data_IF_648720920373
#
_entry.id   IF_648720920373
#
_cell.length_a   1.000
_cell.length_b   1.000
_cell.length_c   1.000
_cell.angle_alpha   90.00
_cell.angle_beta   90.00
_cell.angle_gamma   90.00
#
_symmetry.space_group_name_H-M   'P 1'
#
loop_
_entity.id
_entity.type
_entity.pdbx_description
1 polymer ?
#
# COMPACT_ATOMS: atom_id res chain seq x y z
N UNK A 1 -11.37 5.02 6.43
CA UNK A 1 -11.22 3.64 7.48
C UNK A 1 -11.49 4.04 8.95
N UNK A 2 -11.18 4.30 9.69
CA UNK A 2 -11.48 4.62 11.30
C UNK A 2 -12.86 6.04 11.46
N UNK A 3 -13.11 6.56 10.57
CA UNK A 3 -14.17 7.66 10.43
C UNK A 3 -15.82 6.85 9.54
N UNK A 4 -15.54 5.64 9.37
CA UNK A 4 -16.77 5.25 9.04
C UNK A 4 -17.54 5.13 10.01
N UNK A 5 -19.23 4.96 9.81
CA UNK A 5 -19.67 4.73 10.83
C UNK A 5 -21.05 3.74 11.40
N UNK A 6 -20.60 2.67 10.00
CA UNK A 6 -21.10 1.23 9.85
C UNK A 6 -19.91 0.33 9.83
N UNK A 7 -19.55 -0.82 10.81
CA UNK A 7 -19.30 -1.72 10.25
C UNK A 7 -19.14 -2.56 8.73
N UNK A 8 -19.84 -2.34 8.44
CA UNK A 8 -20.14 -2.31 6.60
C UNK A 8 -19.31 -1.52 5.75
N UNK A 9 -19.34 0.09 6.16
CA UNK A 9 -18.60 0.75 5.68
C UNK A 9 -17.08 1.18 6.11
N UNK A 10 -16.93 0.59 7.14
CA UNK A 10 -15.44 0.30 7.80
C UNK A 10 -14.50 -0.61 7.13
N UNK A 11 -15.32 -2.16 6.81
CA UNK A 11 -15.08 -3.48 6.05
C UNK A 11 -14.96 -2.91 4.33
N UNK A 12 -15.51 -2.17 3.94
CA UNK A 12 -15.54 -1.78 2.31
C UNK A 12 -14.56 -0.52 2.74
N UNK A 13 -14.35 -0.12 3.18
CA UNK A 13 -13.22 1.29 3.13
C UNK A 13 -12.03 0.60 3.37
N UNK A 14 -11.87 -0.65 4.55
CA UNK A 14 -10.31 -1.61 4.23
C UNK A 14 -10.11 -2.23 3.12
N UNK A 15 -11.28 -2.98 2.29
CA UNK A 15 -11.02 -3.63 1.39
C UNK A 15 -10.65 -2.98 -0.23
N UNK A 16 -11.59 -1.27 0.25
CA UNK A 16 -10.74 -0.54 -0.91
C UNK A 16 -9.82 0.47 -0.76
N UNK A 17 -9.20 0.47 0.40
CA UNK A 17 -7.73 0.22 0.45
C UNK A 17 -6.55 -0.59 0.18
N UNK A 18 -6.96 -1.60 0.69
CA UNK A 18 -6.07 -2.92 0.08
C UNK A 18 -6.07 -2.79 -1.26
N UNK A 19 -7.28 -3.21 -1.83
CA UNK A 19 -7.63 -3.69 -3.09
C UNK A 19 -6.61 -2.35 -4.11
N UNK A 20 -6.70 -1.20 -3.71
CA UNK A 20 -5.49 0.19 -4.45
C UNK A 20 -4.37 0.29 -3.99
N UNK A 21 -3.78 -0.23 -3.06
CA UNK A 21 -2.50 -0.10 -2.09
C UNK A 21 -1.47 -0.98 -3.44
N UNK A 22 -1.52 -1.87 -4.56
CA UNK A 22 -0.63 -2.42 -4.84
C UNK A 22 -0.28 -1.56 -6.52
N UNK A 23 -0.73 -0.92 -6.35
CA UNK A 23 -0.29 0.23 -7.97
C UNK A 23 0.74 0.97 -7.89
N UNK A 24 0.80 1.58 -6.57
CA UNK A 24 1.83 2.68 -5.94
C UNK A 24 3.24 1.85 -5.89
N UNK A 25 3.41 0.71 -6.08
CA UNK A 25 5.06 0.02 -5.65
C UNK A 25 5.89 0.01 -7.22
N UNK A 26 5.35 0.44 -8.31
CA UNK A 26 6.09 0.31 -9.50
C UNK A 26 5.92 1.33 -10.22
N UNK A 27 6.96 2.19 -10.33
CA UNK A 27 7.03 2.70 -11.95
C UNK A 27 7.48 1.94 -12.83
N UNK A 28 8.18 1.06 -12.60
CA UNK A 28 8.51 0.52 -13.83
C UNK A 28 8.06 -1.01 -13.83
N UNK A 29 8.06 -1.31 -15.23
CA UNK A 29 7.32 -2.20 -15.71
C UNK A 29 8.51 -3.74 -15.35
N UNK A 30 9.86 -3.38 -15.76
CA UNK A 30 10.76 -4.40 -15.09
C UNK A 30 10.81 -5.00 -13.79
N UNK A 31 10.44 -6.12 -13.25
CA UNK A 31 10.57 -6.95 -12.28
C UNK A 31 12.26 -6.87 -11.91
N UNK A 32 12.25 -6.18 -10.26
CA UNK A 32 13.41 -6.41 -10.06
C UNK A 32 13.41 -6.68 -8.22
N UNK A 33 14.27 -7.52 -8.20
CA UNK A 33 14.61 -8.23 -6.84
C UNK A 33 15.04 -7.14 -5.77
N UNK A 34 14.40 -6.98 -4.65
CA UNK A 34 14.55 -5.91 -3.70
C UNK A 34 15.85 -6.45 -2.64
N UNK A 35 16.59 -5.72 -2.07
CA UNK A 35 17.67 -6.05 -1.24
C UNK A 35 17.16 -7.39 -0.10
N UNK A 36 17.86 -8.19 0.30
CA UNK A 36 17.59 -8.66 1.52
C UNK A 36 18.19 -8.66 2.29
N UNK A 37 17.18 -7.76 3.54
CA UNK A 37 17.89 -6.79 4.51
C UNK A 37 18.20 -8.31 5.72
N UNK A 38 19.16 -7.27 6.37
CA UNK A 38 19.84 -7.78 7.30
C UNK A 38 19.09 -7.55 8.74
N UNK A 39 19.66 -9.41 9.72
CA UNK A 39 19.19 -8.92 11.28
C UNK A 39 19.55 -7.41 11.44
N UNK A 40 18.49 -7.29 12.21
CA UNK A 40 17.96 -5.62 12.87
C UNK A 40 18.64 -4.47 12.14
N UNK A 41 18.40 -4.91 10.57
CA UNK A 41 17.97 -4.01 10.02
C UNK A 41 16.69 -3.25 10.14
N UNK A 42 16.90 -1.65 10.51
CA UNK A 42 15.31 -0.99 10.77
C UNK A 42 14.99 0.15 9.48
N UNK A 43 13.88 0.26 9.07
CA UNK A 43 13.39 1.25 8.38
C UNK A 43 12.00 1.91 8.94
N UNK A 44 11.88 3.16 8.82
CA UNK A 44 11.30 4.54 9.41
C UNK A 44 10.94 5.26 8.81
N UNK A 45 9.19 5.44 8.66
CA UNK A 45 9.30 6.63 7.96
C UNK A 45 7.71 6.97 8.01
N UNK A 46 7.27 8.37 7.41
CA UNK A 46 5.68 8.86 7.90
C UNK A 46 5.23 9.23 6.84
N UNK A 47 4.03 9.78 6.96
CA UNK A 47 3.17 10.20 6.28
C UNK A 47 2.29 11.40 6.55
N UNK A 48 2.35 12.73 6.16
CA UNK A 48 1.03 13.74 6.74
C UNK A 48 -0.23 13.49 5.14
N UNK A 49 -0.82 13.15 6.16
CA UNK A 49 -2.38 13.15 5.31
C UNK A 49 -2.94 13.97 5.99
N UNK A 50 -4.28 14.95 4.51
CA UNK A 50 -5.13 15.27 4.90
C UNK A 50 -6.36 14.54 5.81
N UNK A 51 -6.61 15.13 6.70
CA UNK A 51 -7.88 14.92 7.41
C UNK A 51 -8.93 15.36 6.70
N UNK A 52 -9.90 14.67 6.55
CA UNK A 52 -11.28 15.10 5.28
C UNK A 52 -11.87 15.12 6.45
N UNK A 53 -12.25 16.57 7.10
CA UNK A 53 -13.34 16.60 8.15
C UNK A 53 -14.45 16.35 7.38
N UNK A 54 -15.55 15.98 7.67
CA UNK A 54 -17.36 15.53 6.75
C UNK A 54 -17.23 17.05 6.40
N UNK A 55 -17.38 17.74 5.81
CA UNK A 55 -18.52 18.74 4.61
C UNK A 55 -19.68 17.62 4.14
N UNK A 56 -20.65 17.50 4.90
CA UNK A 56 -21.76 17.11 4.58
C UNK A 56 -21.87 17.82 2.49
N UNK A 57 -22.23 17.31 1.51
CA UNK A 57 -22.44 17.78 0.08
C UNK A 57 -23.65 18.35 0.33
N UNK A 58 -23.61 19.68 0.67
CA UNK A 58 -24.71 20.68 0.58
C UNK A 58 -25.17 20.49 -1.13
N UNK A 59 -26.06 20.21 -1.92
CA UNK A 59 -26.74 20.27 -3.21
C UNK A 59 -26.80 21.64 -3.45
N UNK A 60 -26.44 22.75 -4.35
CA UNK A 60 -27.07 23.71 -5.04
C UNK A 60 -26.02 23.92 -6.26
N UNK A 61 -26.61 23.51 -7.50
CA UNK A 61 -27.49 24.31 -8.43
C UNK A 61 -26.81 25.34 -9.22
N UNK A 62 -25.75 25.26 -10.33
CA UNK A 62 -26.63 26.19 -11.52
C UNK A 62 -25.43 27.85 -11.56
N UNK A 63 -24.65 27.68 -12.79
CA UNK A 63 -24.96 28.45 -13.53
C UNK A 63 -24.09 29.92 -13.69
N UNK A 64 -23.16 30.49 -13.95
CA UNK A 64 -22.69 31.43 -15.10
C UNK A 64 -22.05 32.82 -14.61
N UNK A 65 -20.60 32.45 -15.80
CA UNK A 65 -19.81 33.77 -16.40
C UNK A 65 -20.22 35.08 -15.63
N UNK A 66 -19.23 36.18 -16.01
CA UNK A 66 -18.92 37.03 -16.67
C UNK A 66 -17.64 37.83 -16.73
N UNK A 67 -16.74 38.26 -17.55
CA UNK A 67 -15.65 38.77 -17.60
C UNK A 67 -15.57 40.30 -17.23
N UNK A 68 -15.08 41.27 -16.60
CA UNK A 68 -14.43 42.52 -17.22
C UNK A 68 -13.23 43.01 -16.37
N UNK A 69 -12.72 43.60 -17.28
CA UNK A 69 -11.16 44.38 -17.32
C UNK A 69 -11.20 45.58 -16.33
N UNK A 70 -9.44 45.81 -15.58
CA UNK A 70 -9.25 47.02 -14.83
C UNK A 70 -8.01 46.86 -14.45
N UNK A 71 -6.86 48.14 -15.61
CA UNK A 71 -5.58 48.42 -14.54
C UNK A 71 -5.54 49.22 -13.21
N UNK A 72 -4.33 48.74 -12.75
CA UNK A 72 -3.47 49.40 -11.55
C UNK A 72 -3.73 50.12 -10.58
N UNK A 73 -2.49 49.39 -9.82
CA UNK A 73 -1.54 50.27 -8.79
C UNK A 73 -1.89 50.02 -6.82
N UNK A 74 -0.78 49.12 -6.44
CA UNK A 74 -0.58 49.04 -4.96
C UNK A 74 -1.23 49.89 -3.94
N UNK A 75 -1.43 48.89 -3.03
CA UNK A 75 -1.30 49.20 -1.76
C UNK A 75 -1.16 47.87 -0.72
N UNK A 76 -0.48 48.14 0.11
CA UNK A 76 -0.48 47.02 1.31
C UNK A 76 -1.51 46.99 2.29
N UNK A 77 -2.34 45.78 1.61
CA UNK A 77 -3.20 45.22 2.78
C UNK A 77 -3.16 43.53 3.64
N UNK A 78 -3.68 43.74 4.49
CA UNK A 78 -2.62 42.13 5.48
C UNK A 78 -3.97 41.54 4.98
N UNK A 79 -3.71 40.40 3.87
CA UNK A 79 -4.56 39.10 3.78
C UNK A 79 -4.03 38.50 5.42
N UNK A 80 -5.52 38.38 6.07
CA UNK A 80 -6.21 37.25 6.79
C UNK A 80 -6.29 36.55 6.18
N UNK A 81 -5.10 35.21 5.58
CA UNK A 81 -5.53 33.85 5.32
C UNK A 81 -6.40 33.57 6.54
N UNK A 82 -7.96 33.26 6.54
CA UNK A 82 -8.17 32.49 7.37
C UNK A 82 -7.97 31.11 6.73
N UNK A 83 -6.57 30.77 7.56
CA UNK A 83 -6.56 29.73 7.45
C UNK A 83 -7.54 28.28 8.75
N UNK A 84 -8.69 27.89 7.79
CA UNK A 84 -9.25 27.00 8.62
C UNK A 84 -8.03 26.07 8.36
N UNK A 85 -7.23 25.63 9.22
CA UNK A 85 -6.88 24.67 9.74
C UNK A 85 -7.09 23.35 8.88
N UNK A 86 -6.51 22.98 7.67
CA UNK A 86 -6.52 21.69 7.43
C UNK A 86 -5.89 20.59 7.79
N UNK A 87 -7.42 20.16 8.78
CA UNK A 87 -6.50 19.21 10.26
C UNK A 87 -5.68 18.13 9.29
N UNK A 88 -4.43 17.88 9.53
CA UNK A 88 -3.41 16.45 9.24
C UNK A 88 -3.11 15.79 10.21
N UNK A 89 -3.48 14.60 9.78
CA UNK A 89 -3.15 13.53 10.86
C UNK A 89 -1.69 13.01 10.25
N UNK A 90 -0.91 12.65 10.74
CA UNK A 90 0.59 11.48 10.56
C UNK A 90 0.17 10.21 11.20
N UNK A 91 0.48 9.08 9.94
CA UNK A 91 0.89 8.13 10.02
C UNK A 91 2.42 7.45 9.68
N UNK A 92 2.63 6.64 10.69
CA UNK A 92 3.71 5.96 10.95
C UNK A 92 4.21 4.86 10.94
N UNK A 93 5.44 4.63 9.75
CA UNK A 93 5.92 3.22 10.15
C UNK A 93 7.55 2.81 10.47
N UNK A 94 7.08 1.73 10.72
CA UNK A 94 8.40 0.86 11.68
C UNK A 94 8.90 -0.17 11.35
N UNK A 95 9.38 -0.65 10.55
CA UNK A 95 9.99 -1.93 10.31
C UNK A 95 11.15 -2.40 10.53
N UNK A 96 11.21 -3.57 11.22
CA UNK A 96 12.59 -4.75 11.61
C UNK A 96 12.94 -6.41 10.68
N UNK A 97 14.01 -6.10 10.59
CA UNK A 97 14.32 -7.75 10.39
C UNK A 97 14.35 -8.30 11.28
N UNK A 98 13.83 -9.09 11.87
CA UNK A 98 13.56 -9.93 13.34
C UNK A 98 14.14 -11.20 12.96
N UNK A 99 14.23 -11.83 12.06
CA UNK A 99 14.90 -13.17 11.56
C UNK A 99 15.54 -13.55 10.02
N UNK A 100 16.92 -13.61 10.05
CA UNK A 100 17.52 -14.07 8.66
C UNK A 100 17.25 -15.48 8.41
N UNK A 101 17.10 -16.30 8.98
CA UNK A 101 17.14 -17.86 8.76
C UNK A 101 15.71 -18.36 9.54
N UNK A 102 14.71 -18.33 8.61
CA UNK A 102 14.32 -17.76 7.32
C UNK A 102 13.88 -16.57 8.01
N UNK A 103 14.18 -15.63 6.60
CA UNK A 103 14.22 -14.11 6.96
C UNK A 103 12.95 -13.54 7.05
N UNK A 104 12.58 -12.67 8.25
CA UNK A 104 11.13 -12.45 8.65
C UNK A 104 11.40 -10.89 8.98
N UNK A 105 10.42 -10.44 8.04
CA UNK A 105 9.97 -8.90 8.76
C UNK A 105 8.86 -8.57 9.23
N UNK A 106 9.74 -7.47 10.76
CA UNK A 106 8.21 -7.22 11.64
C UNK A 106 7.51 -5.83 10.75
N UNK A 107 6.89 -5.23 11.09
CA UNK A 107 6.20 -3.98 10.61
C UNK A 107 5.02 -3.38 11.73
N UNK A 108 5.31 -2.32 11.88
CA UNK A 108 4.36 -1.68 12.51
C UNK A 108 3.58 -0.51 11.72
N UNK A 109 2.35 0.18 11.44
CA UNK A 109 1.93 0.88 11.42
C UNK A 109 1.24 1.90 12.39
N UNK A 110 1.14 3.13 13.21
CA UNK A 110 -0.04 3.59 13.72
C UNK A 110 -0.79 5.11 13.18
N UNK A 111 -1.65 5.64 13.21
CA UNK A 111 -2.32 6.91 13.29
C UNK A 111 -2.91 6.77 14.51
N UNK A 112 -2.27 7.65 15.53
CA UNK A 112 -2.44 8.11 16.94
C UNK A 112 -3.59 8.56 17.17
N UNK A 113 -3.48 10.18 16.20
CA UNK A 113 -4.99 10.57 16.25
C UNK A 113 -6.32 10.02 15.57
N UNK A 114 -6.17 8.57 15.03
CA UNK A 114 -7.65 8.12 14.37
C UNK A 114 -7.35 6.82 15.40
N UNK A 115 -6.82 6.81 16.48
CA UNK A 115 -6.58 5.41 17.35
C UNK A 115 -6.65 4.03 16.40
N UNK A 116 -5.83 4.14 15.62
CA UNK A 116 -5.57 2.98 14.90
C UNK A 116 -4.15 2.65 14.57
N UNK A 117 -3.58 1.35 14.78
CA UNK A 117 -2.77 0.77 14.24
C UNK A 117 -2.71 -0.67 13.85
N UNK A 118 -1.43 -0.85 12.81
CA UNK A 118 -1.48 -2.13 11.82
C UNK A 118 -0.21 -2.84 12.69
N UNK A 119 -0.36 -3.89 12.93
CA UNK A 119 0.96 -5.25 13.31
C UNK A 119 1.01 -6.01 12.05
N UNK A 120 2.15 -6.31 11.76
CA UNK A 120 2.55 -7.42 11.09
C UNK A 120 3.84 -8.30 11.39
N UNK A 121 3.86 -9.14 10.81
CA UNK A 121 5.20 -9.68 10.46
C UNK A 121 4.84 -11.15 8.74
N UNK A 122 6.29 -10.45 8.39
CA UNK A 122 6.24 -11.07 6.86
C UNK A 122 7.12 -12.18 6.65
N UNK A 123 7.32 -13.18 6.10
CA UNK A 123 8.52 -13.85 5.82
C UNK A 123 7.60 -14.30 3.62
N UNK A 124 9.03 -14.32 3.02
CA UNK A 124 8.74 -14.70 2.08
C UNK A 124 9.18 -16.48 1.55
N UNK A 125 8.07 -17.63 1.56
CA UNK A 125 8.74 -18.84 0.61
C UNK A 125 8.31 -18.58 -1.27
N UNK A 126 9.99 -18.99 -1.46
CA UNK A 126 10.21 -19.11 -2.99
C UNK A 126 9.79 -20.24 -3.44
N UNK A 127 8.85 -20.28 -4.81
CA UNK A 127 9.26 -21.85 -5.80
C UNK A 127 9.42 -21.11 -6.91
N UNK A 128 10.95 -22.19 -7.68
CA UNK A 128 11.09 -22.38 -8.94
C UNK A 128 10.37 -22.84 -9.51
N UNK A 129 10.08 -22.41 -10.53
CA UNK A 129 9.18 -23.27 -11.65
C UNK A 129 9.45 -23.35 -13.20
N UNK A 130 10.69 -23.24 -13.60
CA UNK A 130 11.43 -23.34 -14.96
C UNK A 130 11.45 -21.97 -15.34
N UNK A 131 10.33 -21.13 -16.23
CA UNK A 131 10.39 -19.80 -16.92
C UNK A 131 9.96 -18.58 -15.82
N UNK A 132 9.65 -19.08 -14.23
CA UNK A 132 9.05 -18.20 -13.04
C UNK A 132 9.30 -18.52 -12.18
N UNK A 133 9.10 -17.18 -10.90
CA UNK A 133 9.66 -17.82 -9.55
C UNK A 133 8.34 -17.14 -9.17
N UNK A 134 7.95 -18.06 -8.07
CA UNK A 134 6.67 -18.00 -7.44
C UNK A 134 7.39 -17.13 -6.14
N UNK A 135 6.54 -16.50 -5.52
CA UNK A 135 7.29 -15.81 -4.05
C UNK A 135 5.34 -16.14 -3.48
N UNK A 136 5.50 -16.66 -1.92
CA UNK A 136 4.19 -16.65 -1.13
C UNK A 136 4.66 -15.88 -0.20
N UNK A 137 3.95 -14.73 0.05
CA UNK A 137 3.92 -13.92 1.16
C UNK A 137 3.21 -14.23 2.53
N UNK A 138 3.83 -14.52 3.10
CA UNK A 138 3.44 -15.88 4.70
C UNK A 138 4.02 -14.68 5.65
N UNK A 139 2.57 -14.58 6.43
CA UNK A 139 2.69 -14.55 7.64
C UNK A 139 1.54 -13.69 8.38
N UNK A 140 2.01 -12.76 9.64
CA UNK A 140 0.44 -12.41 10.26
C UNK A 140 0.25 -10.67 10.35
N UNK A 141 -1.01 -10.02 9.60
CA UNK A 141 -1.32 -9.19 9.41
C UNK A 141 -2.37 -8.60 9.95
N UNK A 142 -2.76 -7.60 11.20
CA UNK A 142 -3.88 -7.07 11.63
C UNK A 142 -3.85 -5.95 12.01
N UNK A 143 -5.05 -5.26 11.51
CA UNK A 143 -5.30 -3.49 11.92
C UNK A 143 -6.52 -3.69 12.88
N UNK A 144 -6.15 -2.95 14.14
CA UNK A 144 -6.84 -2.68 15.18
C UNK A 144 -7.17 -1.34 15.09
N UNK A 145 -8.69 -1.13 15.03
CA UNK A 145 -9.37 0.26 15.19
C UNK A 145 -9.73 0.54 16.87
N UNK A 146 -9.29 1.45 17.44
CA UNK A 146 -9.25 1.29 19.19
C UNK A 146 -10.87 1.85 19.51
N UNK A 147 -11.31 2.85 18.72
CA UNK A 147 -12.41 3.08 19.16
C UNK A 147 -13.90 2.28 18.70
N UNK A 148 -13.46 1.25 17.95
CA UNK A 148 -14.75 0.37 17.69
C UNK A 148 -14.52 -0.76 18.13
N UNK A 149 -13.44 -1.39 18.78
CA UNK A 149 -13.03 -2.49 19.28
C UNK A 149 -12.72 -3.92 18.57
N UNK A 150 -13.02 -3.25 17.00
CA UNK A 150 -12.64 -4.15 15.88
C UNK A 150 -10.59 -4.39 15.58
N UNK A 151 -10.81 -5.67 15.38
CA UNK A 151 -9.93 -5.81 14.45
C UNK A 151 -10.13 -6.91 13.13
N UNK A 152 -8.99 -6.97 11.94
CA UNK A 152 -9.22 -7.21 11.11
C UNK A 152 -7.57 -7.76 10.38
N UNK A 153 -7.92 -9.23 10.57
CA UNK A 153 -6.66 -9.72 9.99
C UNK A 153 -7.04 -10.43 8.53
N UNK A 154 -5.67 -10.04 7.88
CA UNK A 154 -5.74 -10.11 6.66
C UNK A 154 -4.42 -10.80 6.07
N UNK A 155 -4.31 -11.46 5.06
CA UNK A 155 -3.46 -12.41 4.46
C UNK A 155 -2.87 -11.13 3.08
N UNK A 156 -2.18 -11.84 2.20
CA UNK A 156 -1.14 -11.08 1.10
C UNK A 156 -1.61 -12.32 0.00
N UNK A 157 -1.33 -11.46 -0.90
CA UNK A 157 -1.50 -12.22 -2.36
C UNK A 157 -0.04 -12.85 -2.41
N UNK A 158 -0.02 -14.04 -3.34
CA UNK A 158 1.48 -14.83 -3.75
C UNK A 158 1.35 -13.24 -5.17
N UNK A 159 3.34 -13.41 -5.25
CA UNK A 159 4.02 -12.81 -6.28
C UNK A 159 4.58 -13.74 -7.56
N UNK A 160 4.57 -13.09 -8.42
CA UNK A 160 4.97 -14.60 -9.46
C UNK A 160 6.13 -13.23 -10.57
N UNK A 161 7.00 -13.54 -10.50
CA UNK A 161 7.72 -13.12 -11.58
C UNK A 161 8.22 -13.65 -12.70
N UNK A 162 7.80 -13.60 -13.99
CA UNK A 162 7.25 -13.97 -15.14
C UNK A 162 8.13 -14.00 -15.75
N UNK A 163 8.38 -14.50 -17.17
CA UNK A 163 9.92 -14.33 -18.07
C UNK A 163 11.04 -13.95 -17.77
N UNK A 164 11.16 -15.27 -16.93
CA UNK A 164 12.86 -14.34 -15.82
C UNK A 164 13.95 -14.75 -16.66
N UNK A 165 13.91 -15.83 -17.97
CA UNK A 165 15.23 -15.76 -19.37
C UNK A 165 15.25 -13.96 -19.98
N UNK A 166 14.01 -13.78 -19.81
CA UNK A 166 13.88 -12.81 -21.03
C UNK A 166 13.43 -11.06 -20.14
N UNK A 167 12.21 -10.73 -20.22
CA UNK A 167 12.20 -9.08 -19.80
C UNK A 167 10.55 -10.06 -18.52
N UNK A 168 11.85 -9.68 -17.32
CA UNK A 168 10.33 -10.41 -16.16
C UNK A 168 9.99 -8.69 -15.65
N UNK A 169 8.76 -9.45 -15.96
CA UNK A 169 7.60 -8.82 -15.31
C UNK A 169 7.04 -9.72 -14.15
N UNK A 170 5.69 -8.74 -13.35
CA UNK A 170 5.56 -8.99 -12.42
C UNK A 170 3.67 -9.45 -12.30
N UNK A 171 3.32 -10.78 -11.38
CA UNK A 171 1.96 -11.16 -11.55
C UNK A 171 1.68 -11.20 -10.13
N UNK A 172 0.38 -10.52 -9.50
CA UNK A 172 -0.17 -11.15 -8.69
C UNK A 172 -0.86 -12.20 -8.55
N UNK A 173 -0.93 -13.46 -7.59
CA UNK A 173 -2.03 -14.32 -7.72
C UNK A 173 -2.61 -14.92 -6.32
N UNK A 174 -3.17 -15.92 -6.39
CA UNK A 174 -3.60 -16.21 -5.21
C UNK A 174 -4.67 -15.55 -4.48
N UNK A 175 -5.31 -16.72 -3.47
CA UNK A 175 -6.36 -16.13 -2.63
C UNK A 175 -6.01 -15.36 -1.19
N UNK A 176 -6.41 -14.03 -0.98
CA UNK A 176 -6.31 -13.23 0.10
C UNK A 176 -7.98 -13.46 0.89
N UNK A 177 -7.70 -13.10 2.55
CA UNK A 177 -9.06 -12.95 3.02
C UNK A 177 -8.68 -12.18 4.25
N UNK A 178 -10.04 -11.33 4.20
CA UNK A 178 -9.81 -10.01 5.24
C UNK A 178 -11.00 -10.55 6.08
N UNK A 179 -11.11 -10.71 7.50
CA UNK A 179 -12.13 -11.16 8.79
C UNK A 179 -11.76 -10.02 9.19
N UNK A 180 -12.82 -9.62 10.09
CA UNK A 180 -12.84 -9.35 11.66
C UNK A 180 -14.21 -9.67 12.36
N UNK A 181 -13.35 -10.48 13.17
CA UNK A 181 -14.09 -11.29 14.00
C UNK A 181 -14.60 -10.88 15.04
N UNK A 182 -15.23 -9.04 15.23
CA UNK A 182 -15.73 -9.02 16.26
C UNK A 182 -17.55 -8.25 15.52
N UNK A 183 -17.51 -8.33 14.47
CA UNK A 183 -18.17 -7.95 13.53
C UNK A 183 -18.70 -8.81 12.40
N UNK A 184 -17.93 -10.02 12.37
CA UNK A 184 -17.74 -11.00 11.73
C UNK A 184 -18.33 -11.02 9.74
N UNK A 185 -17.91 -9.84 9.36
CA UNK A 185 -17.91 -9.34 8.24
C UNK A 185 -16.52 -10.17 7.65
N UNK A 186 -16.50 -10.99 6.24
CA UNK A 186 -15.28 -11.23 6.38
C UNK A 186 -15.39 -11.05 4.00
N UNK A 187 -14.16 -11.20 3.68
CA UNK A 187 -13.70 -10.65 2.29
C UNK A 187 -12.66 -11.81 2.11
N UNK A 188 -13.49 -12.25 0.63
CA UNK A 188 -12.43 -13.28 -0.15
C UNK A 188 -11.80 -12.30 -1.47
N UNK A 189 -10.71 -12.69 -1.16
CA UNK A 189 -10.32 -11.45 -2.72
C UNK A 189 -9.28 -12.74 -3.72
N UNK A 190 -9.10 -12.99 -4.48
CA UNK A 190 -8.75 -13.63 -5.57
C UNK A 190 -7.74 -12.99 -6.91
N UNK A 191 -6.60 -12.99 -6.33
CA UNK A 191 -5.84 -12.46 -7.82
C UNK A 191 -5.80 -13.69 -8.66
N UNK A 192 -6.36 -13.33 -9.65
CA UNK A 192 -6.10 -14.38 -10.93
C UNK A 192 -5.06 -14.24 -11.52
N UNK A 193 -3.77 -15.28 -11.20
CA UNK A 193 -2.96 -15.72 -12.18
C UNK A 193 -3.37 -16.15 -13.97
N UNK A 194 -2.05 -15.82 -14.71
CA UNK A 194 -2.54 -15.60 -15.99
C UNK A 194 -2.71 -17.34 -15.99
N UNK A 195 -3.72 -17.69 -16.89
CA UNK A 195 -4.29 -19.13 -17.39
C UNK A 195 -2.60 -19.23 -18.61
N UNK A 196 -2.44 -20.78 -19.03
CA UNK A 196 -1.64 -21.07 -19.75
C UNK A 196 -2.13 -20.88 -21.82
N UNK A 197 -3.01 -20.49 -21.42
CA UNK A 197 -3.68 -20.30 -23.18
C UNK A 197 -4.89 -18.96 -22.69
N UNK A 198 -4.67 -17.92 -23.75
CA UNK A 198 -5.69 -16.45 -23.45
C UNK A 198 -5.10 -16.40 -22.56
N UNK A 199 -6.40 -15.25 -21.97
CA UNK A 199 -6.98 -14.51 -20.92
C UNK A 199 -6.47 -13.31 -20.38
N UNK A 200 -6.95 -12.30 -19.36
CA UNK A 200 -6.59 -11.20 -19.14
C UNK A 200 -5.81 -11.23 -17.68
N UNK A 201 -4.26 -10.43 -17.68
CA UNK A 201 -3.69 -10.65 -16.81
C UNK A 201 -4.21 -9.04 -15.85
N UNK A 202 -3.81 -9.54 -14.64
CA UNK A 202 -4.16 -8.79 -13.41
C UNK A 202 -5.42 -8.65 -13.16
N UNK A 203 -6.30 -9.61 -13.40
CA UNK A 203 -7.30 -9.92 -13.22
C UNK A 203 -7.68 -10.22 -11.75
N UNK A 204 -8.64 -9.45 -10.46
CA UNK A 204 -9.25 -9.59 -9.52
C UNK A 204 -10.84 -10.17 -9.46
N UNK A 205 -10.63 -10.60 -8.57
CA UNK A 205 -12.34 -10.80 -8.51
C UNK A 205 -12.38 -10.78 -6.76
N UNK A 206 -13.23 -10.51 -6.21
CA UNK A 206 -13.75 -10.55 -4.57
C UNK A 206 -15.36 -10.40 -4.35
N UNK A 207 -15.73 -11.44 -3.21
CA UNK A 207 -17.04 -11.39 -2.21
C UNK A 207 -16.41 -10.76 -1.13
N UNK A 208 -17.16 -9.76 -0.51
CA UNK A 208 -17.60 -9.25 0.33
C UNK A 208 -19.13 -9.93 1.20
N UNK A 209 -18.97 -10.40 2.48
CA UNK A 209 -20.15 -11.13 3.10
C UNK A 209 -20.33 -10.52 4.57
N UNK A 210 -21.67 -10.76 4.81
CA UNK A 210 -21.93 -10.41 5.85
C UNK A 210 -21.72 -11.18 7.17
N UNK A 211 -22.52 -10.84 8.13
CA UNK A 211 -22.85 -11.45 9.27
C UNK A 211 -23.52 -12.59 9.29
N UNK A 212 -24.27 -12.74 8.27
CA UNK A 212 -24.92 -14.23 7.91
C UNK A 212 -24.21 -15.21 7.05
N UNK A 213 -23.21 -14.20 6.32
CA UNK A 213 -22.75 -15.03 5.01
C UNK A 213 -23.29 -14.95 3.35
N UNK A 214 -24.18 -13.83 3.70
CA UNK A 214 -24.60 -13.50 2.43
C UNK A 214 -23.58 -12.58 1.78
N UNK A 215 -23.52 -12.82 0.51
CA UNK A 215 -22.52 -11.95 -0.33
C UNK A 215 -23.36 -10.72 -0.34
N UNK A 216 -22.80 -9.30 -0.21
CA UNK A 216 -23.47 -8.19 -0.19
C UNK A 216 -22.74 -7.06 -1.24
N UNK A 217 -21.45 -7.51 -1.87
CA UNK A 217 -20.89 -6.97 -2.35
C UNK A 217 -20.19 -8.11 -3.50
N UNK A 218 -19.91 -8.09 -4.61
CA UNK A 218 -18.59 -8.14 -5.04
C UNK A 218 -18.16 -6.94 -5.90
N UNK A 219 -16.63 -7.41 -6.01
CA UNK A 219 -15.69 -6.75 -6.65
C UNK A 219 -15.17 -7.33 -8.52
N UNK A 220 -14.89 -6.97 -8.92
CA UNK A 220 -14.04 -7.46 -10.41
C UNK A 220 -13.68 -6.17 -11.43
N UNK A 221 -12.20 -6.27 -11.52
CA UNK A 221 -11.37 -5.67 -12.37
C UNK A 221 -10.08 -6.13 -12.38
N UNK A 222 -9.32 -5.37 -12.43
CA UNK A 222 -7.61 -5.29 -12.74
C UNK A 222 -6.88 -4.61 -11.49
N UNK A 223 -5.56 -5.22 -11.15
CA UNK A 223 -4.92 -4.14 -9.82
C UNK A 223 -4.20 -3.18 -10.27
N UNK A 224 -4.17 -2.66 -11.97
CA UNK A 224 -3.20 -1.75 -12.53
C UNK A 224 -4.28 -0.68 -12.68
N UNK A 225 -4.91 -0.84 -13.02
CA UNK A 225 -5.88 -0.06 -14.08
C UNK A 225 -7.44 0.03 -13.07
N UNK A 226 -8.45 -0.33 -12.25
CA UNK A 226 -9.71 -0.42 -11.96
C UNK A 226 -10.57 -1.04 -10.69
N UNK A 227 -11.30 -1.18 -9.96
CA UNK A 227 -12.37 -1.76 -9.94
C UNK A 227 -13.32 -1.35 -10.00
N UNK A 228 -14.53 -2.46 -10.06
CA UNK A 228 -16.23 -2.19 -10.10
C UNK A 228 -16.58 -3.22 -9.05
N UNK A 229 -17.28 -2.02 -7.93
CA UNK A 229 -17.49 -2.70 -6.36
C UNK A 229 -19.18 -2.66 -7.17
N UNK A 230 -19.67 -4.18 -6.74
CA UNK A 230 -20.83 -4.27 -7.35
C UNK A 230 -21.70 -4.49 -5.41
N UNK A 231 -22.90 -3.50 -5.69
CA UNK A 231 -23.77 -3.69 -4.25
C UNK A 231 -25.00 -5.23 -5.13
N UNK A 232 -25.49 -5.39 -3.90
CA UNK A 232 -26.03 -6.63 -3.55
C UNK A 232 -27.53 -6.20 -4.55
N UNK A 233 -28.11 -4.76 -4.61
CA UNK A 233 -29.25 -4.16 -5.40
C UNK A 233 -28.70 -3.64 -6.94
N UNK A 234 -27.28 -3.74 -7.12
CA UNK A 234 -27.11 -3.39 -8.43
C UNK A 234 -26.55 -2.61 -8.49
N UNK A 235 -26.35 -1.59 -7.58
CA UNK A 235 -25.26 -0.45 -7.80
C UNK A 235 -24.22 -0.93 -7.79
N UNK A 236 -23.36 0.33 -8.80
CA UNK A 236 -21.56 -0.59 -9.43
C UNK A 236 -21.29 1.46 -9.00
N UNK A 237 -20.08 1.21 -8.00
CA UNK A 237 -19.10 2.28 -7.58
C UNK A 237 -17.88 1.70 -8.62
N UNK A 238 -17.14 2.49 -9.70
CA UNK A 238 -15.83 2.22 -10.20
C UNK A 238 -14.36 3.11 -9.75
N UNK A 239 -13.59 2.46 -9.32
CA UNK A 239 -12.59 3.09 -8.65
C UNK A 239 -11.30 2.73 -9.53
N UNK A 240 -10.86 4.10 -10.39
CA UNK A 240 -9.49 4.04 -11.23
C UNK A 240 -8.78 3.92 -10.10
N UNK A 241 -8.07 3.23 -10.37
CA UNK A 241 -6.17 2.67 -9.25
C UNK A 241 -5.52 4.01 -9.58
N UNK A 242 -5.65 4.51 -11.04
CA UNK A 242 -3.88 5.05 -11.60
C UNK A 242 -4.67 6.92 -11.27
N UNK A 243 -5.90 7.24 -10.98
CA UNK A 243 -6.63 8.65 -10.35
C UNK A 243 -6.72 8.76 -9.13
N UNK A 244 -6.31 7.70 -7.97
CA UNK A 244 -6.15 8.13 -6.74
C UNK A 244 -4.98 9.01 -6.46
N UNK A 245 -5.11 9.86 -6.07
CA UNK A 245 -3.68 10.92 -5.33
C UNK A 245 -3.29 9.89 -4.09
N UNK A 246 -1.33 10.31 -4.17
CA UNK A 246 -0.39 9.39 -3.32
C UNK A 246 -0.05 10.67 -2.15
N UNK A 247 0.33 10.31 -1.29
CA UNK A 247 0.68 10.59 -0.63
C UNK A 247 2.58 10.33 -0.47
N UNK A 248 3.61 11.39 -0.60
CA UNK A 248 4.71 11.29 -0.68
C UNK A 248 5.36 11.02 1.00
N UNK A 249 5.70 9.34 0.72
CA UNK A 249 6.58 8.64 2.06
C UNK A 249 7.75 9.73 2.60
N UNK A 250 7.85 10.42 3.87
CA UNK A 250 8.60 11.30 4.70
C UNK A 250 9.11 10.14 4.83
N UNK A 251 11.49 10.54 4.65
CA UNK A 251 12.06 9.30 5.44
C UNK A 251 13.18 10.79 6.06
N UNK A 252 13.92 10.29 6.97
CA UNK A 252 14.59 11.40 7.63
C UNK A 252 16.07 11.20 6.10
N UNK A 253 17.13 12.15 6.33
CA UNK A 253 17.99 12.21 5.62
C UNK A 253 19.34 11.23 5.76
N UNK A 254 20.25 10.73 5.32
CA UNK A 254 21.01 10.01 5.14
C UNK A 254 21.23 10.10 6.64
N UNK A 255 22.36 11.43 6.76
CA UNK A 255 22.84 11.97 8.07
C UNK A 255 22.84 12.07 9.84
N UNK A 256 20.91 11.78 9.20
CA UNK A 256 20.08 11.70 10.88
C UNK A 256 19.71 10.30 10.77
N UNK A 257 20.24 9.50 9.75
CA UNK A 257 19.67 7.80 10.22
C UNK A 257 20.97 7.21 10.58
N UNK A 258 20.38 6.23 11.74
CA UNK A 258 20.96 5.44 12.69
C UNK A 258 21.79 4.53 11.46
N UNK A 259 22.72 3.83 12.14
CA UNK A 259 23.62 3.22 11.45
C UNK A 259 23.06 1.69 10.32
N UNK A 260 21.88 1.13 11.26
CA UNK A 260 21.15 0.22 10.76
C UNK A 260 20.17 0.56 10.14
N UNK A 261 19.88 1.67 10.10
CA UNK A 261 18.58 2.34 9.25
C UNK A 261 19.13 1.77 7.33
N UNK A 262 18.07 1.40 6.94
CA UNK A 262 18.16 0.58 5.33
C UNK A 262 18.84 1.34 4.43
N UNK A 263 17.96 2.99 4.32
CA UNK A 263 18.95 3.48 3.33
C UNK A 263 20.42 4.14 3.99
N UNK A 264 20.81 3.78 5.00
CA UNK A 264 22.26 3.89 5.18
C UNK A 264 23.39 2.73 5.67
N UNK A 265 22.61 1.72 5.43
CA UNK A 265 23.14 0.37 5.15
C UNK A 265 23.15 0.01 3.72
N UNK A 266 22.20 0.22 2.83
CA UNK A 266 21.94 -0.23 1.42
C UNK A 266 22.60 1.48 0.21
N UNK A 267 23.34 2.37 1.21
CA UNK A 267 23.42 3.40 0.47
C UNK A 267 24.58 3.28 -0.66
N UNK A 268 25.69 2.76 -0.51
CA UNK A 268 26.73 2.54 -1.28
C UNK A 268 25.99 1.72 -2.61
N UNK A 269 25.57 0.52 -1.97
CA UNK A 269 24.98 -0.28 -3.06
C UNK A 269 24.09 0.39 -4.12
N UNK A 270 23.33 1.29 -3.56
CA UNK A 270 22.10 1.87 -4.25
C UNK A 270 22.80 2.65 -5.02
N UNK A 271 23.85 3.79 -4.47
CA UNK A 271 24.20 4.52 -5.34
C UNK A 271 25.35 3.74 -6.62
N UNK A 272 25.91 3.14 -5.97
CA UNK A 272 26.69 2.25 -7.20
C UNK A 272 26.00 1.51 -8.35
N UNK A 273 24.59 1.36 -7.90
CA UNK A 273 23.28 0.83 -9.26
C UNK A 273 22.89 1.70 -9.62
N UNK A 274 22.71 3.14 -9.14
CA UNK A 274 22.19 4.28 -9.59
C UNK A 274 23.16 4.65 -10.95
N UNK A 275 25.04 4.36 -10.62
CA UNK A 275 25.62 5.11 -11.66
C UNK A 275 26.06 3.83 -12.72
N UNK A 276 25.26 2.55 -12.44
CA UNK A 276 25.76 1.64 -13.46
C UNK A 276 26.97 1.01 -13.64
N UNK A 277 27.51 1.20 -12.10
CA UNK A 277 28.78 0.42 -11.71
C UNK A 277 28.59 -1.14 -11.06
N UNK A 278 28.06 -1.96 -11.89
CA UNK A 278 27.58 -3.10 -11.07
C UNK A 278 28.68 -3.90 -9.98
N UNK A 279 30.30 -3.48 -10.75
CA UNK A 279 31.45 -4.53 -9.97
C UNK A 279 31.05 -3.43 -8.53
N UNK A 280 31.27 -2.56 -8.43
CA UNK A 280 31.53 -1.67 -7.40
C UNK A 280 29.91 -2.02 -6.54
N UNK A 281 29.08 -1.76 -6.99
CA UNK A 281 27.49 -2.26 -5.90
C UNK A 281 27.42 -4.21 -5.77
N UNK A 282 28.39 -4.89 -6.31
CA UNK A 282 28.65 -6.31 -6.04
C UNK A 282 29.27 -6.38 -4.73
N UNK A 283 30.88 -5.60 -4.90
CA UNK A 283 31.59 -5.66 -3.42
C UNK A 283 30.82 -4.64 -2.33
N UNK A 284 30.55 -3.80 -2.77
CA UNK A 284 29.58 -2.74 -1.22
C UNK A 284 28.33 -4.08 -0.88
N UNK A 285 27.55 -4.94 -1.43
CA UNK A 285 27.00 -5.81 -0.73
C UNK A 285 27.76 -6.91 -0.42
N UNK A 286 29.10 -7.60 -0.97
CA UNK A 286 29.30 -8.48 -0.38
C UNK A 286 30.22 -7.93 0.82
N UNK A 287 30.03 -7.08 1.06
CA UNK A 287 30.80 -6.16 2.67
C UNK A 287 29.78 -6.13 3.46
N UNK A 288 28.49 -5.84 3.29
CA UNK A 288 27.93 -5.57 3.95
C UNK A 288 27.48 -7.18 4.59
N UNK A 289 26.80 -8.01 3.84
CA UNK A 289 26.75 -9.38 4.14
C UNK A 289 27.66 -10.47 4.58
N UNK A 290 29.13 -10.02 4.23
CA UNK A 290 29.94 -10.41 5.44
C UNK A 290 29.97 -10.40 6.92
N UNK A 291 29.60 -8.47 7.18
CA UNK A 291 29.75 -8.19 8.49
C UNK A 291 28.67 -8.88 9.17
N UNK A 292 27.80 -9.57 8.50
CA UNK A 292 26.88 -10.09 9.43
C UNK A 292 26.79 -11.58 9.57
N UNK A 293 27.90 -12.30 9.05
CA UNK A 293 28.29 -13.49 9.39
C UNK A 293 29.61 -14.27 10.45
N UNK A 294 29.78 -12.66 11.04
CA UNK A 294 30.94 -12.81 12.19
C UNK A 294 29.76 -12.16 13.70
#
# INVERSE_FOLDING_TARGET
>A
IPDETTPLDRMLALVKWFLTSFHVGRSDTIAKKPYNPIIGETFLCSWRVKSESNSVPCKSDGKNNTNLNGNQAVSEDVKQENDVMNETVEVTYTAEQVSHHPPVTAFYVECPEKKMYLNASIWTKSNFSGMSIGVSMIGDLSLTLLDHGEQYDFSLPSAYARSIISVPWVELGGKVTINCPTTHYSTVIIFHAKPFYGGKVHEVTAELKNETGSIIYRVQGEWNSHYDFISSDGTIETIKVNEIPTYKKRVKSLSKQQENESRKLWHDVTNALKLGNIHAATDYKQRLEEKQRV
#
